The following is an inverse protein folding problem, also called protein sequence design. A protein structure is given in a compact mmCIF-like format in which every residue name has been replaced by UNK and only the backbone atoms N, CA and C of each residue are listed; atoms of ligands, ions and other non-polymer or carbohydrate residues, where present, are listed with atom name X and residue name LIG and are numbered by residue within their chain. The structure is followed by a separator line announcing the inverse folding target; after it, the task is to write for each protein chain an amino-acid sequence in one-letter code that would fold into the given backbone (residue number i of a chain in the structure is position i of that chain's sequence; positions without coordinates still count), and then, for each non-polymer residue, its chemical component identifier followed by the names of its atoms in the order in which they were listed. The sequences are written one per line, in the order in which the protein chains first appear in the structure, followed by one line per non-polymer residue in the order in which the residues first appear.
data_IF_126125422890
#
_entry.id   IF_126125422890
#
_cell.length_a   1.000
_cell.length_b   1.000
_cell.length_c   1.000
_cell.angle_alpha   90.00
_cell.angle_beta   90.00
_cell.angle_gamma   90.00
#
_symmetry.space_group_name_H-M   'P 1'
#
loop_
_entity.id
_entity.type
_entity.pdbx_description
1 polymer ?
#
# COMPACT_ATOMS: atom_id res chain seq x y z
N UNK A 1 -15.64 -33.24 3.09
CA UNK A 1 -15.86 -32.04 2.52
C UNK A 1 -14.34 -31.92 2.96
N UNK A 2 -13.25 -31.58 2.33
CA UNK A 2 -11.86 -31.45 2.41
C UNK A 2 -11.42 -30.09 2.67
N UNK A 3 -11.00 -29.70 3.91
CA UNK A 3 -10.46 -28.62 4.15
C UNK A 3 -9.37 -28.16 3.37
N UNK A 4 -8.73 -27.50 1.90
CA UNK A 4 -7.75 -27.34 1.55
C UNK A 4 -6.84 -26.60 2.56
N UNK A 5 -5.65 -26.91 2.88
CA UNK A 5 -4.54 -26.11 3.60
C UNK A 5 -4.80 -24.34 2.92
N UNK A 6 -4.58 -24.19 1.79
CA UNK A 6 -5.11 -22.56 1.25
C UNK A 6 -6.10 -22.29 2.01
N UNK A 7 -7.46 -22.96 2.30
CA UNK A 7 -8.81 -22.33 3.03
C UNK A 7 -8.54 -22.21 4.45
N UNK A 8 -7.57 -22.97 5.35
CA UNK A 8 -7.57 -23.10 6.77
C UNK A 8 -6.28 -21.62 6.35
N UNK A 9 -5.28 -21.36 6.04
CA UNK A 9 -4.63 -20.06 5.94
C UNK A 9 -5.90 -19.20 5.70
N UNK A 10 -6.56 -18.58 4.68
CA UNK A 10 -7.43 -17.48 4.64
C UNK A 10 -7.99 -17.54 5.53
N UNK A 11 -9.02 -18.27 6.44
CA UNK A 11 -9.77 -18.45 7.26
C UNK A 11 -8.94 -17.84 8.39
N UNK A 12 -7.70 -18.19 9.14
CA UNK A 12 -6.76 -17.69 9.99
C UNK A 12 -6.71 -16.21 9.80
N UNK A 13 -6.19 -15.91 8.90
CA UNK A 13 -5.86 -14.64 8.73
C UNK A 13 -7.30 -13.71 8.58
N UNK A 14 -8.08 -14.18 8.22
CA UNK A 14 -9.99 -13.34 8.16
C UNK A 14 -10.05 -13.04 9.80
N UNK A 15 -9.74 -13.76 10.39
CA UNK A 15 -10.12 -14.32 11.93
C UNK A 15 -9.01 -12.82 12.73
N UNK A 16 -7.94 -12.77 12.50
CA UNK A 16 -7.05 -11.93 12.76
C UNK A 16 -7.58 -10.87 12.54
N UNK A 17 -8.02 -10.38 11.29
CA UNK A 17 -8.33 -9.21 10.56
C UNK A 17 -9.34 -8.78 11.37
N UNK A 18 -10.68 -9.78 11.84
CA UNK A 18 -11.76 -9.56 12.52
C UNK A 18 -11.36 -8.75 13.76
N UNK A 19 -10.29 -9.77 14.42
CA UNK A 19 -10.10 -9.21 15.63
C UNK A 19 -9.47 -8.12 15.78
N UNK A 20 -8.66 -7.81 14.98
CA UNK A 20 -7.94 -6.10 14.81
C UNK A 20 -8.95 -4.84 14.35
N UNK A 21 -9.96 -5.70 13.82
CA UNK A 21 -11.04 -4.20 13.31
C UNK A 21 -11.77 -3.92 14.93
N UNK A 22 -12.49 -5.15 15.88
CA UNK A 22 -12.82 -5.14 16.97
C UNK A 22 -11.78 -4.32 17.67
N UNK A 23 -10.72 -4.67 17.93
CA UNK A 23 -10.08 -3.91 18.67
C UNK A 23 -9.51 -2.10 18.54
N UNK A 24 -9.84 -1.92 16.93
CA UNK A 24 -9.40 -0.61 16.69
C UNK A 24 -11.30 0.10 16.99
N UNK A 25 -12.38 -0.66 17.04
CA UNK A 25 -13.36 -0.09 17.38
C UNK A 25 -13.52 0.24 18.27
N UNK A 26 -12.81 -0.23 19.61
CA UNK A 26 -12.78 -0.44 21.09
C UNK A 26 -11.37 0.45 21.26
N UNK A 27 -10.85 1.70 20.60
CA UNK A 27 -9.73 2.21 20.88
C UNK A 27 -9.10 1.55 21.45
N UNK A 28 -8.40 -0.11 21.42
CA UNK A 28 -7.29 -0.62 21.68
C UNK A 28 -6.28 -1.05 20.26
N UNK A 29 -5.03 -1.06 20.86
CA UNK A 29 -3.91 -1.63 19.97
C UNK A 29 -4.07 -3.22 19.07
N UNK A 30 -4.29 -3.27 18.01
CA UNK A 30 -4.73 -3.72 16.80
C UNK A 30 -4.06 -4.84 17.17
N UNK A 31 -2.36 -4.61 17.10
CA UNK A 31 -1.01 -5.45 17.17
C UNK A 31 -1.29 -6.30 18.49
N UNK A 32 -1.31 -5.90 19.21
CA UNK A 32 -1.13 -6.46 21.04
C UNK A 32 -2.69 -7.50 20.94
N UNK A 33 -3.94 -7.14 20.86
CA UNK A 33 -5.04 -7.58 20.63
C UNK A 33 -5.20 -9.10 19.69
N UNK A 34 -4.09 -9.27 18.31
CA UNK A 34 -4.07 -9.81 17.36
C UNK A 34 -3.28 -10.97 18.04
N UNK A 35 -1.75 -10.42 18.72
CA UNK A 35 -0.71 -11.28 19.15
C UNK A 35 -1.42 -11.76 20.44
N UNK A 36 -2.39 -11.26 21.06
CA UNK A 36 -2.66 -12.11 22.15
C UNK A 36 -3.98 -12.94 22.29
N UNK A 37 -4.76 -12.72 21.36
CA UNK A 37 -5.67 -13.69 20.30
C UNK A 37 -5.19 -15.11 20.03
N UNK A 38 -3.95 -15.01 19.14
CA UNK A 38 -3.54 -15.94 18.39
C UNK A 38 -1.76 -15.86 18.39
N UNK A 39 -1.66 -16.39 19.33
CA UNK A 39 -0.26 -16.89 20.09
C UNK A 39 0.37 -17.85 19.21
N UNK A 40 1.51 -17.59 18.96
CA UNK A 40 2.43 -18.31 18.02
C UNK A 40 2.12 -17.97 16.72
N UNK A 41 1.24 -16.77 16.44
CA UNK A 41 1.43 -16.37 15.36
C UNK A 41 2.60 -15.58 14.54
N UNK A 42 3.54 -15.74 13.67
CA UNK A 42 4.26 -15.20 12.82
C UNK A 42 3.96 -13.50 12.68
N UNK A 43 4.81 -12.52 13.04
CA UNK A 43 5.01 -11.42 13.09
C UNK A 43 4.26 -10.81 12.06
N UNK A 44 4.97 -11.48 10.75
CA UNK A 44 4.71 -10.94 9.41
C UNK A 44 3.18 -11.51 8.98
N UNK A 45 2.95 -11.96 9.56
CA UNK A 45 0.99 -12.53 9.64
C UNK A 45 0.26 -11.49 10.02
N UNK A 46 0.53 -11.16 11.47
CA UNK A 46 0.09 -10.04 11.75
C UNK A 46 0.42 -8.54 11.29
N UNK A 47 1.09 -8.31 10.94
CA UNK A 47 1.76 -7.15 9.94
C UNK A 47 0.59 -6.86 8.77
N UNK A 48 0.73 -8.23 8.05
CA UNK A 48 -0.39 -8.45 7.11
C UNK A 48 -1.43 -8.27 7.08
N UNK A 49 -1.79 -8.65 8.29
CA UNK A 49 -3.66 -8.42 9.09
C UNK A 49 -3.78 -7.05 8.62
N UNK A 50 -3.11 -6.08 9.73
CA UNK A 50 -3.10 -5.02 10.02
C UNK A 50 -2.96 -4.35 8.41
N UNK A 51 -2.02 -4.37 7.74
CA UNK A 51 -1.93 -3.76 6.59
C UNK A 51 -3.47 -3.91 6.05
N UNK A 52 -3.74 -4.84 6.20
CA UNK A 52 -5.67 -5.05 5.51
C UNK A 52 -6.74 -4.40 5.71
N UNK A 53 -6.06 -4.26 7.29
CA UNK A 53 -7.10 -3.71 8.00
C UNK A 53 -7.25 -2.49 7.59
N UNK A 54 -6.10 -1.67 7.56
CA UNK A 54 -6.10 -0.07 7.09
C UNK A 54 -6.37 0.18 5.97
N UNK A 55 -5.52 -0.76 4.48
CA UNK A 55 -6.25 -0.41 3.51
C UNK A 55 -7.90 -0.80 3.29
N UNK A 56 -8.32 -1.25 3.90
CA UNK A 56 -10.31 -1.13 4.39
C UNK A 56 -10.40 -0.15 4.37
N UNK A 57 -9.99 0.04 5.45
CA UNK A 57 -10.33 1.98 6.16
C UNK A 57 -10.05 2.98 5.22
N UNK A 58 -8.68 2.82 4.54
CA UNK A 58 -8.46 3.92 3.77
C UNK A 58 -9.51 3.56 2.58
N UNK A 59 -9.98 2.97 1.94
CA UNK A 59 -10.77 2.34 0.91
C UNK A 59 -12.05 3.54 1.42
N UNK A 60 -12.47 2.87 2.74
CA UNK A 60 -13.60 3.24 3.09
C UNK A 60 -13.47 4.51 3.24
N UNK A 61 -12.67 5.43 3.69
CA UNK A 61 -12.56 6.96 3.22
C UNK A 61 -12.94 7.54 2.12
N UNK A 62 -11.76 6.74 1.42
CA UNK A 62 -12.09 7.16 -0.29
C UNK A 62 -13.36 6.86 -0.68
N UNK A 63 -13.85 5.99 -0.41
CA UNK A 63 -15.70 6.03 -0.94
C UNK A 63 -16.03 7.06 -0.38
N UNK A 64 -16.06 7.67 0.92
CA UNK A 64 -16.73 8.42 1.84
C UNK A 64 -16.61 9.97 0.71
N UNK A 65 -15.02 10.61 0.76
CA UNK A 65 -15.13 11.21 -0.01
C UNK A 65 -15.04 11.70 -1.87
N UNK A 66 -14.96 10.70 -2.70
CA UNK A 66 -15.81 10.55 -3.90
C UNK A 66 -17.20 10.83 -4.16
N UNK A 67 -17.97 10.20 -2.88
CA UNK A 67 -19.18 10.88 -2.21
C UNK A 67 -19.59 12.27 -2.51
N UNK A 68 -18.29 13.17 -1.96
CA UNK A 68 -18.86 14.37 -1.79
C UNK A 68 -18.08 15.25 -2.52
N UNK A 69 -17.19 14.86 -3.08
CA UNK A 69 -16.29 15.62 -4.33
C UNK A 69 -17.17 15.79 -5.64
N UNK A 70 -17.45 16.92 -6.60
CA UNK A 70 -18.01 17.21 -7.17
C UNK A 70 -16.79 16.96 -8.23
N UNK A 71 -16.98 15.43 -9.29
CA UNK A 71 -16.31 14.80 -10.09
C UNK A 71 -16.00 16.28 -11.50
N UNK A 72 -16.96 16.64 -11.46
CA UNK A 72 -17.40 18.15 -13.13
C UNK A 72 -15.40 19.14 -12.18
N UNK A 73 -15.64 19.11 -10.93
CA UNK A 73 -14.74 20.46 -10.68
C UNK A 73 -12.93 19.67 -10.56
N UNK A 74 -12.82 18.20 -10.05
CA UNK A 74 -11.56 17.78 -9.95
C UNK A 74 -10.36 17.52 -11.69
N UNK A 75 -11.47 17.32 -12.75
CA UNK A 75 -10.79 17.13 -13.74
C UNK A 75 -10.22 18.15 -14.24
N UNK A 76 -10.95 19.31 -14.20
CA UNK A 76 -9.66 20.81 -14.40
C UNK A 76 -8.62 20.80 -13.72
N UNK A 77 -8.54 20.69 -12.18
CA UNK A 77 -8.07 20.89 -11.89
C UNK A 77 -6.82 19.59 -12.03
N UNK A 78 -6.67 18.03 -12.05
CA UNK A 78 -5.70 17.10 -12.63
C UNK A 78 -5.07 17.58 -13.75
N UNK A 79 -5.79 18.02 -14.44
CA UNK A 79 -5.65 18.37 -16.00
C UNK A 79 -4.69 19.64 -16.07
N UNK A 80 -5.04 20.14 -14.88
CA UNK A 80 -3.97 21.93 -14.81
C UNK A 80 -2.88 21.42 -14.16
N UNK A 81 -2.66 20.32 -13.21
CA UNK A 81 -1.73 20.15 -12.05
C UNK A 81 -0.18 19.44 -12.98
N UNK A 82 -1.22 18.67 -14.04
CA UNK A 82 -0.02 18.27 -15.05
C UNK A 82 0.43 18.92 -15.64
N UNK A 83 -0.08 20.00 -16.19
CA UNK A 83 0.41 21.18 -17.16
C UNK A 83 1.19 22.12 -16.33
N UNK A 84 1.22 22.42 -14.98
CA UNK A 84 2.50 23.13 -14.24
C UNK A 84 3.23 22.64 -13.25
N UNK A 85 3.37 21.20 -12.99
CA UNK A 85 4.06 20.89 -12.60
C UNK A 85 5.04 19.90 -14.09
N UNK A 86 5.74 20.92 -14.76
CA UNK A 86 7.43 21.26 -14.85
C UNK A 86 8.17 21.83 -14.90
N UNK A 87 8.68 21.79 -13.40
CA UNK A 87 9.97 22.39 -13.59
C UNK A 87 11.11 21.53 -13.74
N UNK A 88 11.74 22.05 -14.96
CA UNK A 88 13.22 21.35 -15.17
C UNK A 88 13.69 20.48 -15.75
N UNK A 89 13.40 19.63 -17.11
CA UNK A 89 14.28 19.63 -18.23
C UNK A 89 15.50 18.76 -17.73
N UNK A 90 15.10 17.10 -17.74
CA UNK A 90 15.94 16.18 -18.52
C UNK A 90 15.18 16.38 -19.67
N UNK A 91 15.38 16.37 -20.72
CA UNK A 91 15.49 15.97 -21.91
C UNK A 91 15.54 14.30 -21.80
N UNK A 92 14.90 13.43 -21.97
CA UNK A 92 14.95 12.25 -22.35
C UNK A 92 16.28 11.94 -23.09
N UNK A 93 16.95 12.42 -23.88
CA UNK A 93 18.22 12.16 -24.79
C UNK A 93 19.52 12.72 -23.55
N UNK A 94 19.26 12.98 -22.62
CA UNK A 94 20.20 13.15 -21.36
C UNK A 94 20.57 12.09 -20.55
N UNK A 95 19.48 11.33 -20.56
CA UNK A 95 19.57 9.90 -19.89
C UNK A 95 20.04 8.78 -20.46
N UNK A 96 20.07 9.06 -21.48
CA UNK A 96 20.80 7.65 -22.47
C UNK A 96 22.59 7.82 -22.81
N UNK A 97 22.93 9.25 -22.92
CA UNK A 97 24.04 9.81 -22.60
C UNK A 97 24.72 9.91 -21.61
N UNK A 98 24.49 9.72 -20.20
CA UNK A 98 24.71 9.47 -18.71
C UNK A 98 25.00 7.78 -18.47
N UNK A 99 23.89 6.96 -18.99
CA UNK A 99 23.77 6.04 -18.84
C UNK A 99 25.41 5.37 -19.69
N UNK A 100 25.18 5.45 -20.94
CA UNK A 100 26.17 5.10 -21.59
C UNK A 100 27.78 5.65 -21.05
N UNK A 101 27.98 7.30 -20.83
CA UNK A 101 28.73 7.25 -19.83
C UNK A 101 29.24 6.70 -18.82
N UNK A 102 28.35 5.78 -17.82
CA UNK A 102 28.51 5.38 -16.81
C UNK A 102 28.96 4.15 -17.53
N UNK A 103 28.35 2.89 -18.29
CA UNK A 103 28.94 1.46 -18.75
C UNK A 103 30.42 1.94 -19.52
N UNK A 104 30.63 3.41 -19.88
CA UNK A 104 31.88 3.24 -20.31
C UNK A 104 33.41 3.69 -19.53
N UNK A 105 33.26 4.09 -18.08
CA UNK A 105 33.85 4.47 -16.95
C UNK A 105 34.50 2.99 -16.47
N UNK A 106 33.56 2.15 -16.43
CA UNK A 106 33.99 0.87 -15.85
C UNK A 106 35.12 -0.18 -16.54
N UNK A 107 35.10 0.26 -17.75
CA UNK A 107 35.78 -0.75 -18.40
C UNK A 107 37.68 -0.69 -18.28
N UNK A 108 37.98 0.81 -17.32
CA UNK A 108 39.36 0.54 -17.70
C UNK A 108 39.74 1.07 -16.36
N UNK A 109 39.75 -0.14 -15.58
CA UNK A 109 40.52 -0.90 -14.20
C UNK A 109 40.72 -2.25 -14.47
N UNK A 110 42.09 -2.34 -14.83
CA UNK A 110 42.94 -3.34 -15.28
C UNK A 110 44.37 -2.87 -15.56
#
# INVERSE_FOLDING_TARGET
MDISQSNIRQQVLTQIIATMEHAIANVCDPMEAGARAFPGTPFEVLCRAELEVEDRRTEAWWRTIERTIDVGGIEPAITGASREHCPVGYRDDQLDEAFEALLSADGDAA
#
